data_IF_520426940066
#
_entry.id   IF_520426940066
#
_cell.length_a   1.000
_cell.length_b   1.000
_cell.length_c   1.000
_cell.angle_alpha   90.00
_cell.angle_beta   90.00
_cell.angle_gamma   90.00
#
_symmetry.space_group_name_H-M   'P 1'
#
loop_
_entity.id
_entity.type
_entity.pdbx_description
1 polymer ?
#
# COMPACT_ATOMS: atom_id res chain seq x y z
N UNK A 1 0.08 43.66 38.20
CA UNK A 1 1.74 42.76 38.14
C UNK A 1 0.29 40.87 37.96
N UNK A 2 1.12 40.31 36.42
CA UNK A 2 0.31 39.22 36.09
C UNK A 2 1.73 38.09 37.18
N UNK A 3 1.34 36.52 37.39
CA UNK A 3 1.69 35.70 36.65
C UNK A 3 1.19 34.48 36.41
N UNK A 4 1.37 34.13 35.07
CA UNK A 4 1.96 32.55 35.19
C UNK A 4 0.38 31.64 34.52
N UNK A 5 0.36 31.77 33.31
CA UNK A 5 -0.29 31.14 32.04
C UNK A 5 0.96 29.99 31.67
N UNK A 6 0.63 28.83 32.06
CA UNK A 6 1.59 27.76 31.74
C UNK A 6 0.85 26.87 31.73
N UNK A 7 -0.20 27.03 30.51
CA UNK A 7 -0.63 25.45 30.06
C UNK A 7 0.27 24.83 29.03
N UNK A 8 0.52 23.86 29.31
CA UNK A 8 1.31 22.95 28.79
C UNK A 8 0.37 22.49 27.99
N UNK A 9 0.65 22.98 26.68
CA UNK A 9 -0.38 22.18 25.58
C UNK A 9 0.10 20.49 25.06
N UNK A 10 -0.04 19.69 24.77
CA UNK A 10 0.65 18.60 24.14
C UNK A 10 0.56 19.15 22.77
N UNK A 11 1.63 19.15 22.17
CA UNK A 11 1.81 19.61 20.84
C UNK A 11 1.01 18.02 20.10
N UNK A 12 -0.18 18.40 19.65
CA UNK A 12 -1.18 17.70 18.84
C UNK A 12 -0.65 17.82 17.94
N UNK A 13 0.16 16.38 16.93
CA UNK A 13 0.30 16.51 15.85
C UNK A 13 -0.66 16.60 14.85
N UNK A 14 -0.58 18.01 14.49
CA UNK A 14 -0.86 18.22 12.77
C UNK A 14 -1.36 17.91 11.37
N UNK A 15 -1.99 16.52 11.38
CA UNK A 15 -1.85 16.24 10.32
C UNK A 15 -3.19 16.73 9.57
N UNK A 16 -3.07 18.00 8.76
CA UNK A 16 -4.51 17.73 7.48
C UNK A 16 -3.33 17.33 6.05
N UNK A 17 -4.48 16.12 6.07
CA UNK A 17 -4.66 15.94 4.55
C UNK A 17 -3.87 17.19 3.17
N UNK A 18 -2.83 17.34 2.50
CA UNK A 18 -2.70 18.29 1.90
C UNK A 18 -3.95 18.72 1.06
N UNK A 19 -5.03 17.74 0.48
CA UNK A 19 -6.06 18.59 0.35
C UNK A 19 -6.98 17.41 -0.18
N UNK A 20 -8.20 17.52 -0.05
CA UNK A 20 -9.10 16.48 -0.53
C UNK A 20 -8.99 15.09 -1.38
N UNK A 21 -8.19 15.30 -2.18
CA UNK A 21 -7.58 14.36 -3.29
C UNK A 21 -6.61 13.27 -2.61
N UNK A 22 -6.29 13.60 -1.49
CA UNK A 22 -5.62 12.44 -0.24
C UNK A 22 -6.47 11.84 0.04
N UNK A 23 -7.69 11.56 0.03
CA UNK A 23 -8.67 11.23 0.65
C UNK A 23 -9.59 10.28 -0.52
N UNK A 24 -9.74 11.03 -1.73
CA UNK A 24 -10.39 10.01 -3.18
C UNK A 24 -9.35 8.75 -3.77
N UNK A 25 -7.97 8.95 -3.25
CA UNK A 25 -6.66 8.26 -3.31
C UNK A 25 -7.13 6.92 -2.56
N UNK A 26 -7.41 7.10 -1.16
CA UNK A 26 -7.72 5.79 0.26
C UNK A 26 -9.14 5.21 -0.72
N UNK A 27 -9.80 5.63 -1.55
CA UNK A 27 -11.58 5.13 -1.74
C UNK A 27 -11.13 5.08 -2.90
N UNK A 28 -10.28 4.54 -3.96
CA UNK A 28 -10.00 3.75 -5.24
C UNK A 28 -11.21 2.20 -4.89
N UNK A 29 -11.98 2.50 -6.07
CA UNK A 29 -12.21 2.69 -7.09
C UNK A 29 -13.30 4.22 -7.37
N UNK A 30 -13.01 5.18 -7.54
CA UNK A 30 -13.97 6.06 -7.61
C UNK A 30 -15.13 5.93 -8.50
N UNK A 31 -16.31 5.91 -7.83
CA UNK A 31 -17.90 5.48 -8.22
C UNK A 31 -17.85 6.34 -9.61
N UNK A 32 -17.95 5.96 -10.58
CA UNK A 32 -18.36 6.55 -11.45
C UNK A 32 -20.25 6.87 -11.40
N UNK A 33 -20.60 8.20 -11.18
CA UNK A 33 -21.86 8.43 -10.62
C UNK A 33 -22.76 8.16 -11.70
N UNK A 34 -22.48 7.26 -12.65
CA UNK A 34 -23.46 6.62 -13.44
C UNK A 34 -23.07 4.78 -13.44
N UNK A 35 -22.72 4.43 -12.24
CA UNK A 35 -22.29 2.82 -12.64
C UNK A 35 -23.48 3.13 -11.26
N UNK A 36 -24.54 1.80 -11.60
CA UNK A 36 -24.99 1.19 -10.22
C UNK A 36 -24.15 0.40 -9.49
N UNK A 37 -24.31 0.52 -8.64
CA UNK A 37 -23.35 -0.40 -7.51
C UNK A 37 -24.27 -1.67 -7.91
N UNK A 38 -23.37 -2.70 -8.03
CA UNK A 38 -23.77 -4.57 -8.16
C UNK A 38 -24.66 -4.38 -6.73
N UNK A 39 -25.29 -5.36 -6.65
CA UNK A 39 -26.12 -5.29 -5.19
C UNK A 39 -25.08 -6.24 -4.48
N UNK A 40 -24.38 -5.67 -3.49
CA UNK A 40 -23.94 -6.53 -2.34
C UNK A 40 -24.37 -7.51 -2.13
N UNK A 41 -23.71 -8.99 -2.86
CA UNK A 41 -23.93 -10.14 -2.51
C UNK A 41 -24.11 -10.35 -0.92
N UNK A 42 -24.37 -11.41 -0.16
CA UNK A 42 -24.96 -11.74 1.20
C UNK A 42 -23.35 -11.82 1.26
N UNK A 43 -22.59 -10.90 2.49
CA UNK A 43 -21.43 -10.73 3.48
C UNK A 43 -20.82 -12.73 3.45
N UNK A 44 -20.45 -13.17 2.41
CA UNK A 44 -19.86 -14.40 2.64
C UNK A 44 -18.53 -13.87 3.28
N UNK A 45 -18.19 -14.57 4.66
CA UNK A 45 -16.94 -14.30 5.12
C UNK A 45 -15.90 -14.19 4.41
N UNK A 46 -15.14 -12.91 4.69
CA UNK A 46 -14.17 -12.52 3.98
C UNK A 46 -12.94 -13.45 3.98
N UNK A 47 -12.64 -14.12 2.92
CA UNK A 47 -11.85 -14.89 3.22
C UNK A 47 -10.46 -14.28 3.04
N UNK A 48 -9.54 -13.56 3.78
CA UNK A 48 -8.58 -12.75 3.67
C UNK A 48 -7.47 -14.16 4.00
N UNK A 49 -6.46 -14.21 3.00
CA UNK A 49 -5.39 -14.92 3.31
C UNK A 49 -4.86 -14.52 4.33
N UNK A 50 -4.16 -15.07 4.91
CA UNK A 50 -3.36 -15.47 5.96
C UNK A 50 -2.35 -14.47 5.51
N UNK A 51 -2.05 -12.87 6.33
CA UNK A 51 -0.65 -12.35 6.23
C UNK A 51 0.25 -12.96 7.21
N UNK A 52 1.54 -12.99 6.05
CA UNK A 52 3.09 -13.35 6.61
C UNK A 52 3.28 -12.50 6.97
N UNK A 53 4.46 -12.11 7.96
CA UNK A 53 4.75 -10.60 8.27
C UNK A 53 5.71 -10.72 7.07
N UNK A 54 6.16 -9.54 6.93
CA UNK A 54 7.07 -9.34 6.03
C UNK A 54 8.47 -9.86 6.78
N UNK A 55 8.81 -10.13 5.81
CA UNK A 55 10.66 -10.70 6.46
C UNK A 55 11.82 -9.21 7.11
N UNK A 56 11.50 -9.71 7.97
CA UNK A 56 12.58 -8.93 8.65
C UNK A 56 14.08 -8.62 8.12
N UNK A 57 14.61 -9.51 7.64
CA UNK A 57 15.77 -9.80 6.86
C UNK A 57 15.79 -8.95 5.72
N UNK A 58 14.16 -8.56 4.90
CA UNK A 58 14.34 -7.64 3.76
C UNK A 58 15.03 -6.83 4.68
N UNK A 59 14.80 -5.80 5.86
CA UNK A 59 15.19 -4.35 6.34
C UNK A 59 16.93 -4.74 6.47
N UNK A 60 17.02 -5.95 6.80
CA UNK A 60 18.66 -6.38 6.94
C UNK A 60 19.53 -6.38 5.61
N UNK A 61 18.95 -7.19 4.79
CA UNK A 61 19.89 -7.35 3.64
C UNK A 61 19.53 -5.62 2.73
N UNK A 62 18.80 -5.28 2.79
CA UNK A 62 18.55 -3.87 1.36
C UNK A 62 18.49 -2.82 1.95
N UNK A 63 18.18 -2.77 3.49
CA UNK A 63 17.81 -1.28 4.58
C UNK A 63 16.98 -0.68 4.60
N UNK A 64 16.77 0.33 5.01
CA UNK A 64 15.63 1.38 5.02
C UNK A 64 15.82 2.01 3.82
N UNK A 65 17.01 2.51 3.30
CA UNK A 65 16.99 3.17 1.62
C UNK A 65 17.04 2.51 0.62
N UNK A 66 16.98 1.09 0.68
CA UNK A 66 16.50 -0.29 -0.33
C UNK A 66 14.95 -0.20 -0.83
N UNK A 67 14.29 -0.63 0.42
CA UNK A 67 13.19 -0.61 0.83
C UNK A 67 12.22 0.96 0.18
N UNK A 68 12.87 1.97 0.48
CA UNK A 68 12.14 3.36 0.32
C UNK A 68 11.97 3.28 -1.61
N UNK A 69 13.43 2.89 -1.88
CA UNK A 69 14.03 2.56 -3.42
C UNK A 69 12.73 2.32 -4.33
N UNK A 70 12.64 1.19 -3.60
CA UNK A 70 11.95 0.01 -3.84
C UNK A 70 10.06 0.43 -4.10
N UNK A 71 9.76 1.20 -3.00
CA UNK A 71 8.41 1.84 -3.08
C UNK A 71 8.33 3.16 -3.80
N UNK A 72 9.70 3.82 -4.28
CA UNK A 72 9.80 4.96 -5.07
C UNK A 72 9.67 4.60 -6.32
N UNK A 73 10.01 3.53 -6.83
CA UNK A 73 10.12 3.12 -8.37
C UNK A 73 8.67 2.78 -8.25
N UNK A 74 8.52 1.59 -7.56
CA UNK A 74 6.86 1.22 -7.95
C UNK A 74 6.01 2.27 -7.91
N UNK A 75 5.64 3.17 -7.02
CA UNK A 75 4.97 4.30 -6.93
C UNK A 75 4.98 5.33 -8.21
N UNK A 76 6.19 5.45 -8.57
CA UNK A 76 6.42 6.07 -10.17
C UNK A 76 5.83 5.26 -11.32
N UNK A 77 5.84 4.24 -11.54
CA UNK A 77 5.51 3.33 -12.27
C UNK A 77 3.90 3.47 -12.43
N UNK A 78 3.00 3.19 -11.11
CA UNK A 78 1.95 3.29 -10.88
C UNK A 78 1.44 4.82 -10.95
N UNK A 79 1.81 6.00 -10.57
CA UNK A 79 1.58 7.22 -11.16
C UNK A 79 1.01 7.60 -12.79
N UNK A 80 0.92 6.78 -13.81
CA UNK A 80 0.91 6.77 -15.38
C UNK A 80 -0.01 5.70 -15.36
N UNK A 81 -0.55 4.91 -14.26
CA UNK A 81 -1.73 4.00 -14.47
C UNK A 81 -3.25 4.62 -14.11
N UNK A 82 -4.39 3.98 -14.41
CA UNK A 82 -5.33 4.75 -13.91
C UNK A 82 -5.43 4.61 -12.44
N UNK A 83 -4.54 3.90 -11.84
CA UNK A 83 -4.76 3.78 -10.23
C UNK A 83 -4.20 5.17 -9.83
N UNK A 84 -3.56 5.80 -10.27
CA UNK A 84 -3.11 7.27 -9.67
C UNK A 84 -3.48 8.31 -10.86
N UNK A 85 -3.67 7.86 -12.05
CA UNK A 85 -3.60 9.30 -12.91
C UNK A 85 -4.65 10.50 -12.53
N UNK A 86 -5.31 10.41 -11.42
CA UNK A 86 -6.27 11.85 -10.74
C UNK A 86 -5.45 12.22 -9.48
N UNK A 87 -4.51 11.18 -9.32
CA UNK A 87 -3.22 11.69 -7.86
C UNK A 87 -3.04 13.12 -7.49
N UNK A 88 -2.85 13.94 -8.89
CA UNK A 88 -2.59 14.96 -8.68
C UNK A 88 -1.58 15.67 -8.09
N UNK A 89 -1.78 16.86 -7.31
CA UNK A 89 -0.27 17.66 -6.46
C UNK A 89 0.20 16.49 -5.17
N UNK A 90 -1.19 16.11 -4.66
CA UNK A 90 -0.80 14.84 -3.69
C UNK A 90 0.03 13.37 -3.69
N UNK A 91 0.15 13.31 -4.74
CA UNK A 91 0.93 12.00 -4.88
C UNK A 91 2.13 11.80 -4.48
N UNK A 92 2.87 12.82 -3.85
CA UNK A 92 4.53 12.54 -2.93
C UNK A 92 3.73 12.45 -1.63
N UNK A 93 2.79 12.58 -1.13
CA UNK A 93 2.16 12.40 0.34
C UNK A 93 1.72 10.88 0.68
N UNK A 94 1.32 10.34 -0.62
CA UNK A 94 0.61 9.07 -0.86
C UNK A 94 1.71 8.16 -0.96
N UNK A 95 2.84 8.15 -1.50
CA UNK A 95 4.43 8.00 -2.17
C UNK A 95 4.90 7.81 -0.37
N UNK A 96 4.93 9.44 0.34
CA UNK A 96 6.13 8.45 1.77
C UNK A 96 5.44 7.92 2.88
N UNK A 97 3.96 8.15 2.49
CA UNK A 97 2.58 7.00 3.49
C UNK A 97 3.26 5.56 3.14
N UNK A 98 2.83 5.55 2.23
CA UNK A 98 3.31 3.94 1.42
C UNK A 98 5.10 3.04 1.76
N UNK A 99 5.44 4.05 1.66
CA UNK A 99 6.94 4.07 2.16
C UNK A 99 7.48 4.08 3.33
N UNK A 100 6.70 4.90 4.47
CA UNK A 100 6.69 4.61 5.81
C UNK A 100 5.64 3.55 6.40
N UNK A 101 4.50 2.89 5.75
CA UNK A 101 4.44 1.53 6.06
C UNK A 101 5.10 0.29 5.74
N UNK A 102 5.74 0.31 4.20
CA UNK A 102 6.48 -0.85 4.38
C UNK A 102 7.81 -0.91 5.34
N UNK A 103 8.30 0.31 5.44
CA UNK A 103 9.48 0.23 6.29
C UNK A 103 9.13 -0.16 7.56
N UNK A 104 8.18 0.21 8.20
CA UNK A 104 7.76 -0.12 9.21
C UNK A 104 7.46 -1.42 9.79
N UNK A 105 6.28 -2.12 8.35
CA UNK A 105 5.94 -3.45 8.47
C UNK A 105 6.73 -4.18 8.37
N UNK A 106 8.24 -4.03 7.64
CA UNK A 106 9.25 -4.44 7.71
C UNK A 106 10.11 -4.79 8.42
N UNK A 107 9.69 -4.35 9.85
CA UNK A 107 10.47 -3.86 11.06
C UNK A 107 11.27 -2.90 11.69
N UNK A 108 11.23 -1.79 10.69
CA UNK A 108 11.77 -0.52 10.70
C UNK A 108 11.07 0.40 11.53
N UNK A 109 12.06 1.44 11.69
CA UNK A 109 11.05 2.48 12.71
C UNK A 109 9.57 2.86 12.50
N UNK A 110 8.20 3.46 13.86
CA UNK A 110 7.65 3.24 13.73
C UNK A 110 6.92 4.39 12.91
N UNK A 111 7.59 4.91 11.60
CA UNK A 111 7.11 6.08 11.08
C UNK A 111 5.50 6.58 10.44
N UNK A 112 4.84 4.99 10.39
CA UNK A 112 3.68 5.09 9.81
C UNK A 112 2.42 4.99 11.17
N UNK A 113 2.88 4.22 11.77
CA UNK A 113 1.76 4.49 12.95
C UNK A 113 1.96 5.65 13.84
N UNK A 114 3.16 6.38 13.75
CA UNK A 114 3.32 7.40 14.73
C UNK A 114 2.73 8.52 13.56
N UNK A 115 2.88 9.05 11.84
CA UNK A 115 2.52 9.41 12.02
C UNK A 115 0.80 9.72 11.02
N UNK A 116 0.05 8.18 11.21
CA UNK A 116 -0.98 7.70 10.82
C UNK A 116 -1.61 7.22 11.69
N UNK A 117 -1.33 7.56 13.27
CA UNK A 117 -2.39 6.72 14.13
C UNK A 117 -3.74 6.89 14.05
N UNK A 118 -4.19 7.87 13.46
CA UNK A 118 -5.35 8.79 13.62
C UNK A 118 -6.29 7.84 12.23
N UNK A 119 -5.75 7.27 11.33
CA UNK A 119 -6.50 6.46 10.68
C UNK A 119 -6.23 5.14 10.57
N UNK A 120 -5.28 4.37 11.52
CA UNK A 120 -4.89 2.90 12.14
C UNK A 120 -6.18 2.64 13.17
N UNK A 121 -6.39 4.04 14.04
CA UNK A 121 -7.93 4.02 14.85
C UNK A 121 -8.97 4.35 14.47
N UNK A 122 -9.07 4.50 13.15
CA UNK A 122 -10.22 4.67 12.48
C UNK A 122 -10.57 3.44 11.85
N UNK A 123 -10.10 2.31 11.62
CA UNK A 123 -9.98 1.23 11.27
C UNK A 123 -9.35 1.14 9.85
N UNK A 124 -8.96 2.16 9.16
CA UNK A 124 -8.55 2.28 8.20
C UNK A 124 -6.95 2.58 8.27
N UNK A 125 -6.19 1.33 9.17
CA UNK A 125 -5.20 1.06 9.35
C UNK A 125 -4.27 1.19 7.78
N UNK A 126 -4.54 0.68 6.60
CA UNK A 126 -3.75 0.43 5.58
C UNK A 126 -3.83 1.88 4.55
N UNK A 127 -2.88 1.90 3.98
CA UNK A 127 -1.84 3.06 3.27
C UNK A 127 -2.56 3.71 1.87
N UNK A 128 -3.44 2.76 1.77
CA UNK A 128 -4.01 3.13 0.47
C UNK A 128 -5.55 1.47 -0.19
N UNK A 129 -6.25 1.80 -0.68
CA UNK A 129 -7.51 1.27 -1.26
C UNK A 129 -7.60 0.23 -2.88
N UNK A 130 -7.95 -0.51 -3.06
CA UNK A 130 -7.52 -1.41 -4.28
C UNK A 130 -9.05 -1.87 -4.32
N UNK A 131 -9.44 -1.89 -5.79
CA UNK A 131 -10.45 -3.03 -6.40
C UNK A 131 -9.89 -3.93 -7.01
N UNK A 132 -10.38 -4.85 -7.87
CA UNK A 132 -10.04 -6.26 -8.54
C UNK A 132 -8.93 -5.74 -9.31
N UNK A 133 -9.46 -4.49 -10.49
CA UNK A 133 -8.78 -4.54 -11.43
C UNK A 133 -7.22 -3.72 -10.77
N UNK A 134 -7.37 -2.42 -10.06
CA UNK A 134 -6.11 -2.11 -9.08
C UNK A 134 -5.36 -2.60 -8.85
N UNK A 135 -5.93 -4.17 -8.02
CA UNK A 135 -4.73 -5.28 -7.54
C UNK A 135 -3.92 -5.65 -8.85
N UNK A 136 -4.52 -6.23 -9.88
CA UNK A 136 -3.50 -6.66 -10.96
C UNK A 136 -2.66 -5.50 -11.23
N UNK A 137 -2.99 -4.43 -11.48
CA UNK A 137 -2.31 -3.49 -11.87
C UNK A 137 -1.35 -3.14 -10.98
N UNK A 138 -1.62 -2.85 -9.65
CA UNK A 138 -0.54 -3.00 -8.33
C UNK A 138 0.64 -4.24 -8.59
N UNK A 139 0.52 -5.57 -8.37
CA UNK A 139 0.74 -6.27 -8.83
C UNK A 139 2.47 -6.19 -9.74
N UNK A 140 1.21 -6.44 -11.12
CA UNK A 140 2.25 -5.95 -12.26
C UNK A 140 3.29 -4.96 -12.30
N UNK A 141 3.02 -3.81 -11.65
CA UNK A 141 4.11 -3.17 -11.35
C UNK A 141 5.05 -2.99 -10.49
N UNK A 142 4.57 -3.60 -9.75
CA UNK A 142 5.62 -4.01 -8.21
C UNK A 142 6.11 -4.78 -8.72
N UNK A 143 5.97 -6.06 -9.74
CA UNK A 143 7.17 -7.26 -10.33
C UNK A 143 8.26 -6.21 -11.62
N UNK A 144 7.84 -5.39 -11.95
CA UNK A 144 8.59 -4.66 -12.64
C UNK A 144 9.55 -3.92 -12.10
N UNK A 145 9.06 -3.15 -10.87
CA UNK A 145 9.66 -2.51 -9.86
C UNK A 145 11.13 -3.39 -9.24
N UNK A 146 10.89 -4.39 -8.86
CA UNK A 146 12.35 -4.84 -8.46
C UNK A 146 13.44 -5.09 -9.38
N UNK A 147 13.30 -5.02 -11.03
CA UNK A 147 14.39 -5.08 -11.32
C UNK A 147 14.83 -3.90 -11.76
N UNK A 148 14.41 -2.70 -11.62
CA UNK A 148 14.72 -0.99 -11.43
C UNK A 148 15.28 -0.75 -10.19
N UNK A 149 14.77 -1.46 -9.30
CA UNK A 149 14.97 -1.51 -7.65
C UNK A 149 16.78 -2.28 -7.26
N UNK A 150 16.98 -2.75 -7.81
CA UNK A 150 18.01 -4.42 -8.39
C UNK A 150 17.85 -4.77 -7.19
N UNK A 151 16.38 -5.31 -7.07
CA UNK A 151 16.65 -6.57 -5.97
C UNK A 151 16.81 -7.78 -6.20
N UNK A 152 17.89 -8.46 -5.80
CA UNK A 152 18.25 -9.73 -6.17
C UNK A 152 17.33 -10.99 -6.06
N UNK A 153 16.80 -12.03 -6.90
CA UNK A 153 15.71 -12.83 -7.02
C UNK A 153 15.35 -13.16 -5.84
N UNK A 154 16.04 -13.24 -4.50
CA UNK A 154 15.59 -14.25 -3.48
C UNK A 154 15.02 -12.82 -2.41
N UNK A 155 15.69 -11.47 -3.32
CA UNK A 155 14.84 -10.17 -2.12
C UNK A 155 13.05 -10.45 -2.67
N UNK A 156 13.54 -11.05 -4.26
CA UNK A 156 12.17 -10.33 -4.79
C UNK A 156 11.22 -11.12 -4.58
N UNK A 157 11.62 -12.44 -4.07
CA UNK A 157 10.89 -13.82 -3.33
C UNK A 157 10.46 -13.31 -2.10
N UNK A 158 11.34 -13.13 -1.46
CA UNK A 158 10.75 -12.49 -0.05
C UNK A 158 9.59 -11.44 0.35
N UNK A 159 9.65 -10.27 -0.62
CA UNK A 159 9.25 -9.31 -0.66
C UNK A 159 7.55 -9.78 -1.21
N UNK A 160 7.63 -10.78 -2.45
CA UNK A 160 6.33 -10.86 -2.99
C UNK A 160 5.74 -12.07 -1.87
N UNK A 161 6.39 -12.25 -1.29
CA UNK A 161 5.63 -13.48 -0.54
C UNK A 161 4.82 -13.08 0.52
N UNK A 162 5.03 -11.83 0.78
CA UNK A 162 4.40 -10.77 1.62
C UNK A 162 3.27 -9.95 0.81
N UNK A 163 3.85 -9.41 -0.26
CA UNK A 163 2.91 -8.08 -0.95
C UNK A 163 1.89 -8.88 -1.63
N UNK A 164 1.98 -10.22 -2.03
CA UNK A 164 0.90 -10.49 -2.55
C UNK A 164 -0.25 -11.00 -2.02
N UNK A 165 -0.54 -11.57 -0.54
CA UNK A 165 -1.01 -11.68 0.22
C UNK A 165 -1.67 -10.32 0.87
N UNK A 166 -0.80 -9.57 1.25
CA UNK A 166 -0.93 -7.79 1.62
C UNK A 166 -1.65 -7.42 0.36
N UNK A 167 -1.79 -7.66 -1.14
CA UNK A 167 -2.66 -7.10 -2.14
C UNK A 167 -4.21 -7.55 -1.58
N UNK A 168 -4.40 -8.45 -1.52
CA UNK A 168 -6.21 -8.72 -0.87
C UNK A 168 -6.59 -8.00 0.31
N UNK A 169 -5.52 -7.58 1.54
CA UNK A 169 -5.78 -6.94 2.52
C UNK A 169 -6.01 -5.25 2.26
N UNK A 170 -5.00 -4.93 1.11
CA UNK A 170 -5.27 -3.44 0.50
C UNK A 170 -6.96 -3.77 -0.39
N UNK A 171 -7.49 -4.75 -0.59
CA UNK A 171 -8.86 -3.98 -1.10
C UNK A 171 -9.96 -3.97 -0.65
N UNK A 172 -10.84 -2.77 -1.30
CA UNK A 172 -12.29 -2.80 -0.64
C UNK A 172 -12.51 -3.79 0.10
N UNK A 173 -13.73 -3.31 1.09
CA UNK A 173 -14.16 -4.78 1.08
C UNK A 173 -15.35 -5.40 0.28
N UNK A 174 -15.95 -5.10 -0.56
CA UNK A 174 -16.66 -5.17 -1.75
C UNK A 174 -15.88 -5.54 -2.72
N UNK A 175 -14.59 -5.51 -2.96
CA UNK A 175 -14.14 -5.74 -4.10
C UNK A 175 -13.42 -7.78 -3.61
N UNK A 176 -13.40 -7.78 -2.60
CA UNK A 176 -12.89 -9.42 -1.74
C UNK A 176 -13.71 -10.48 -1.92
N UNK A 177 -13.12 -11.43 -2.39
CA UNK A 177 -14.37 -12.48 -2.56
C UNK A 177 -13.58 -13.75 -2.93
N UNK A 178 -13.88 -15.22 -3.11
CA UNK A 178 -12.95 -16.40 -2.97
C UNK A 178 -12.38 -16.44 -4.15
N UNK A 179 -12.82 -16.18 -5.15
CA UNK A 179 -12.34 -16.16 -6.54
C UNK A 179 -11.11 -15.26 -7.04
N UNK A 180 -10.60 -14.93 -6.23
CA UNK A 180 -9.08 -13.63 -6.51
C UNK A 180 -8.56 -14.22 -7.14
N UNK A 181 -7.60 -14.33 -8.34
CA UNK A 181 -6.66 -15.08 -8.93
C UNK A 181 -5.54 -14.70 -7.93
N UNK A 182 -4.64 -15.99 -7.42
CA UNK A 182 -3.64 -16.03 -6.66
C UNK A 182 -1.97 -15.55 -7.44
N UNK A 183 -1.07 -15.27 -7.16
CA UNK A 183 -0.12 -15.24 -7.84
C UNK A 183 0.89 -15.53 -6.99
N UNK A 184 1.27 -17.06 -6.79
CA UNK A 184 2.40 -17.57 -6.35
C UNK A 184 4.19 -16.88 -7.43
N UNK A 185 5.14 -16.73 -6.29
CA UNK A 185 5.95 -16.51 -6.56
C UNK A 185 6.72 -16.86 -7.94
N UNK A 186 6.60 -18.39 -7.58
CA UNK A 186 7.13 -19.03 -9.10
C UNK A 186 6.45 -19.24 -10.56
N UNK A 187 4.98 -19.25 -10.30
CA UNK A 187 4.19 -18.62 -11.02
C UNK A 187 4.39 -17.90 -11.92
N UNK A 188 4.74 -16.64 -11.63
CA UNK A 188 4.52 -15.44 -11.72
C UNK A 188 6.28 -14.78 -12.95
N UNK A 189 7.15 -15.70 -11.97
CA UNK A 189 8.78 -16.21 -12.32
C UNK A 189 9.08 -16.70 -13.84
N UNK A 190 7.81 -17.59 -13.80
CA UNK A 190 8.10 -18.02 -14.93
C UNK A 190 7.74 -17.75 -16.39
N UNK A 191 6.49 -16.45 -15.86
CA UNK A 191 5.75 -15.90 -16.88
C UNK A 191 7.16 -15.01 -17.93
N UNK A 192 8.12 -15.13 -16.89
CA UNK A 192 9.18 -13.81 -17.55
C UNK A 192 10.42 -14.20 -17.52
N UNK A 193 10.59 -15.40 -17.53
CA UNK A 193 11.83 -16.61 -17.60
C UNK A 193 11.75 -16.50 -19.10
N UNK A 194 13.01 -16.21 -19.57
CA UNK A 194 13.34 -16.12 -21.64
C UNK A 194 12.74 -17.75 -21.62
N UNK A 195 12.41 -17.45 -23.09
CA UNK A 195 11.82 -19.13 -23.82
C UNK A 195 13.40 -19.75 -24.08
N UNK A 196 13.65 -20.59 -23.55
CA UNK A 196 14.69 -21.82 -23.71
C UNK A 196 14.63 -22.19 -24.92
#
# INVERSE_FOLDING_TARGET
>A
MDPTDFATQPVQARWAPCDRACYHTLLWPVADPGARAAPAGPAGALCLPLLPQPPHRLLALCGERGLRQLVHVHMHRLRHTPLFARAGRCFGCLEQRVSDFVVEACGGPPAYSQRHARLVQAGAGLPLLLDGEGREIWLVQLWHAFGDAGFTPGLCADFWGWAEPLSVHLMAPSSRHAGLTRYPYDTVRSWFAPAR
#
